data_IF_778202660689
#
_entry.id   IF_778202660689
#
_cell.length_a   1.000
_cell.length_b   1.000
_cell.length_c   1.000
_cell.angle_alpha   90.00
_cell.angle_beta   90.00
_cell.angle_gamma   90.00
#
_symmetry.space_group_name_H-M   'P 1'
#
loop_
_entity.id
_entity.type
_entity.pdbx_description
1 polymer ?
#
# COMPACT_ATOMS: atom_id res chain seq x y z
N UNK A 1 14.44 7.71 8.98
CA UNK A 1 15.77 7.61 8.99
C UNK A 1 15.98 6.43 9.43
N UNK A 2 15.78 5.93 10.50
CA UNK A 2 15.68 4.53 10.94
C UNK A 2 15.07 3.16 10.59
N UNK A 3 14.15 3.18 9.79
CA UNK A 3 13.71 2.23 8.81
C UNK A 3 14.93 1.64 7.80
N UNK A 4 15.64 2.54 7.01
CA UNK A 4 16.41 2.44 6.05
C UNK A 4 17.74 1.65 5.77
N UNK A 5 18.00 2.04 7.29
CA UNK A 5 19.20 1.88 7.98
C UNK A 5 18.75 0.01 8.52
N UNK A 6 18.01 -0.36 9.22
CA UNK A 6 17.70 -1.91 9.17
C UNK A 6 17.51 -2.57 8.00
N UNK A 7 17.03 -2.57 6.41
CA UNK A 7 17.29 -2.79 5.13
C UNK A 7 18.43 -2.70 4.59
N UNK A 8 19.17 -2.42 5.14
CA UNK A 8 20.96 -2.37 4.95
C UNK A 8 21.82 -2.77 4.91
N UNK A 9 21.76 -3.57 6.00
CA UNK A 9 22.21 -4.20 7.30
C UNK A 9 21.98 -5.91 7.33
N UNK A 10 21.02 -6.47 6.65
CA UNK A 10 20.36 -7.72 5.99
C UNK A 10 20.79 -8.16 4.73
N UNK A 11 21.76 -7.41 3.84
CA UNK A 11 22.27 -7.61 2.94
C UNK A 11 24.06 -7.87 3.10
N UNK A 12 24.85 -8.19 4.62
CA UNK A 12 26.07 -8.10 4.10
C UNK A 12 26.70 -9.63 5.20
N UNK A 13 25.98 -10.37 5.07
CA UNK A 13 25.67 -11.58 5.68
C UNK A 13 25.66 -12.85 5.08
N UNK A 14 26.20 -13.42 4.18
CA UNK A 14 26.84 -13.90 3.05
C UNK A 14 27.44 -14.86 3.37
N UNK A 15 27.81 -16.37 4.22
CA UNK A 15 28.96 -16.77 4.16
C UNK A 15 28.75 -17.41 2.49
N UNK A 16 30.11 -17.40 1.93
CA UNK A 16 30.32 -18.28 0.57
C UNK A 16 30.11 -20.09 1.14
N UNK A 17 29.23 -20.55 0.57
CA UNK A 17 29.76 -22.15 1.11
C UNK A 17 29.33 -23.12 -0.19
N UNK A 18 30.72 -23.77 -0.87
CA UNK A 18 30.41 -24.34 -1.78
C UNK A 18 30.12 -26.30 -1.66
N UNK A 19 29.10 -26.03 -1.67
CA UNK A 19 28.51 -27.54 -1.38
C UNK A 19 27.81 -28.56 -2.45
N UNK A 20 28.05 -28.93 -3.17
CA UNK A 20 27.35 -29.61 -4.02
C UNK A 20 25.67 -29.94 -3.92
N UNK A 21 24.94 -30.70 -5.40
CA UNK A 21 23.58 -30.17 -5.16
C UNK A 21 22.62 -31.36 -4.71
N UNK A 22 22.39 -31.12 -3.14
CA UNK A 22 21.30 -32.27 -2.77
C UNK A 22 19.81 -31.93 -3.44
N UNK A 23 19.55 -33.05 -4.05
CA UNK A 23 17.92 -33.07 -4.23
C UNK A 23 16.81 -32.92 -3.40
N UNK A 24 16.65 -31.93 -2.58
CA UNK A 24 15.14 -32.33 -1.88
C UNK A 24 14.05 -31.53 -2.67
N UNK A 25 13.43 -33.25 -2.97
CA UNK A 25 11.79 -32.86 -3.42
C UNK A 25 11.52 -32.09 -2.31
N UNK A 26 10.93 -30.91 -1.81
CA UNK A 26 10.28 -30.16 -0.60
C UNK A 26 9.44 -29.72 -1.77
N UNK A 27 8.39 -29.30 -2.05
CA UNK A 27 7.24 -28.29 -2.57
C UNK A 27 7.06 -27.04 -1.69
N UNK A 28 8.69 -26.21 -1.84
CA UNK A 28 8.15 -25.07 -1.39
C UNK A 28 7.16 -24.19 -1.82
N UNK A 29 6.38 -24.06 -1.20
CA UNK A 29 5.34 -23.00 -2.20
C UNK A 29 5.75 -21.64 -2.41
N UNK A 30 6.01 -20.76 -3.31
CA UNK A 30 7.30 -19.69 -3.77
C UNK A 30 6.05 -18.47 -2.75
N UNK A 31 7.31 -18.17 -1.57
CA UNK A 31 7.50 -17.10 -1.17
C UNK A 31 6.64 -15.81 -1.86
N UNK A 32 5.72 -15.58 -2.30
CA UNK A 32 5.14 -14.20 -2.85
C UNK A 32 5.97 -13.45 -2.15
N UNK A 33 6.56 -13.09 -2.83
CA UNK A 33 7.33 -11.60 -2.47
C UNK A 33 6.40 -10.48 -2.86
N UNK A 34 5.52 -10.04 -2.07
CA UNK A 34 5.05 -8.68 -2.08
C UNK A 34 5.56 -7.66 -2.31
N UNK A 35 4.97 -7.15 -3.44
CA UNK A 35 5.74 -5.78 -3.96
C UNK A 35 6.10 -4.46 -2.51
N UNK A 36 6.68 -4.17 -2.94
CA UNK A 36 6.82 -3.05 -2.05
C UNK A 36 6.09 -2.09 -1.86
N UNK A 37 4.97 -1.76 -2.60
CA UNK A 37 3.72 -1.13 -2.85
C UNK A 37 2.75 -1.64 -1.53
N UNK A 38 2.26 -2.95 -1.67
CA UNK A 38 1.25 -3.65 -1.22
C UNK A 38 1.86 -3.19 0.22
N UNK A 39 2.53 -3.71 0.52
CA UNK A 39 3.60 -3.42 1.86
C UNK A 39 3.36 -2.06 2.81
N UNK A 40 3.67 -1.13 1.96
CA UNK A 40 3.63 0.41 2.41
C UNK A 40 2.03 0.31 2.07
N UNK A 41 1.27 0.17 1.54
CA UNK A 41 -0.75 0.31 1.46
C UNK A 41 -1.08 -0.69 2.38
N UNK A 42 -0.84 -1.79 2.69
CA UNK A 42 -0.79 -2.29 4.37
C UNK A 42 -0.48 -1.67 5.32
N UNK A 43 0.78 -0.88 5.43
CA UNK A 43 0.92 -0.56 6.34
C UNK A 43 0.46 0.81 7.05
N UNK A 44 -0.12 1.72 5.20
CA UNK A 44 -1.03 2.56 5.57
C UNK A 44 -2.03 2.50 6.52
N UNK A 45 -3.10 1.36 5.97
CA UNK A 45 -4.19 0.72 6.04
C UNK A 45 -4.20 0.44 7.58
N UNK A 46 -3.41 -0.13 8.22
CA UNK A 46 -3.54 -0.97 9.28
C UNK A 46 -2.88 0.60 10.42
N UNK A 47 -2.22 1.43 10.00
CA UNK A 47 -2.70 3.01 10.98
C UNK A 47 -3.65 3.64 11.12
N UNK A 48 -4.82 3.85 9.80
CA UNK A 48 -6.37 4.52 9.42
C UNK A 48 -6.68 3.42 9.96
N UNK A 49 -6.85 1.68 10.14
CA UNK A 49 -7.84 0.87 11.21
C UNK A 49 -7.12 1.55 12.61
N UNK A 50 -6.21 1.81 12.66
CA UNK A 50 -5.98 1.98 14.72
C UNK A 50 -5.87 3.45 15.00
N UNK A 51 -5.67 4.06 14.11
CA UNK A 51 -6.25 5.55 14.59
C UNK A 51 -7.22 6.46 13.15
N UNK A 52 -8.47 6.11 13.50
CA UNK A 52 -9.49 6.15 12.48
C UNK A 52 -9.38 8.26 12.58
N UNK A 53 -9.16 8.52 13.69
CA UNK A 53 -8.98 10.42 13.55
C UNK A 53 -7.96 10.57 12.68
N UNK A 54 -6.95 10.00 11.92
CA UNK A 54 -6.02 10.11 11.19
C UNK A 54 -6.61 10.66 10.08
N UNK A 55 -7.56 9.75 9.59
CA UNK A 55 -8.38 9.46 8.32
C UNK A 55 -9.10 10.85 7.81
N UNK A 56 -9.58 11.95 8.21
CA UNK A 56 -9.90 13.37 8.52
C UNK A 56 -9.03 14.36 7.68
N UNK A 57 -7.56 14.21 7.98
CA UNK A 57 -6.13 14.84 8.06
C UNK A 57 -5.79 14.00 6.42
N UNK A 58 -5.71 12.82 6.45
CA UNK A 58 -5.16 12.13 4.98
C UNK A 58 -5.76 11.94 4.28
N UNK A 59 -6.96 11.60 4.05
CA UNK A 59 -8.28 11.63 3.39
C UNK A 59 -8.17 11.82 1.52
N UNK A 60 -7.88 13.61 1.99
CA UNK A 60 -7.88 14.52 1.42
C UNK A 60 -6.19 13.97 0.34
N UNK A 61 -5.16 13.52 0.79
CA UNK A 61 -3.94 13.12 0.01
C UNK A 61 -3.73 12.04 -0.36
N UNK A 62 -5.03 11.07 0.25
CA UNK A 62 -4.73 9.86 -0.25
C UNK A 62 -5.92 9.55 -1.68
N UNK A 63 -5.37 9.48 -2.95
CA UNK A 63 -6.03 8.94 -3.97
C UNK A 63 -5.91 7.65 -3.93
N UNK A 64 -7.42 6.88 -4.14
CA UNK A 64 -7.55 5.26 -4.18
C UNK A 64 -6.81 4.67 -4.75
N UNK A 65 -6.33 5.38 -6.24
CA UNK A 65 -6.11 4.76 -7.52
C UNK A 65 -4.48 4.40 -6.80
N UNK A 66 -3.70 5.08 -5.58
CA UNK A 66 -2.58 4.86 -5.29
C UNK A 66 -2.29 3.68 -4.59
N UNK A 67 -3.45 3.09 -3.86
CA UNK A 67 -3.89 2.12 -3.07
C UNK A 67 -3.44 0.53 -3.88
N UNK A 68 -2.81 -0.41 -4.04
CA UNK A 68 -2.64 -1.54 -4.43
C UNK A 68 -2.13 -2.82 -2.99
N UNK A 69 -2.68 -3.94 -3.52
CA UNK A 69 -3.77 -4.47 -4.41
C UNK A 69 -5.03 -4.26 -4.14
N UNK A 70 -6.05 -4.08 -5.91
CA UNK A 70 -7.55 -3.58 -5.78
C UNK A 70 -8.18 -4.23 -4.23
N UNK A 71 -8.10 -5.35 -3.89
CA UNK A 71 -8.84 -5.38 -2.39
C UNK A 71 -8.48 -4.37 -1.01
N UNK A 72 -7.40 -4.29 -1.19
CA UNK A 72 -6.86 -3.27 0.06
C UNK A 72 -7.32 -1.68 -0.63
N UNK A 73 -7.66 -1.93 -1.67
CA UNK A 73 -8.33 -0.29 -2.20
C UNK A 73 -9.46 -0.61 -1.68
N UNK A 74 -10.56 -1.84 -2.03
CA UNK A 74 -11.87 -2.26 -1.62
C UNK A 74 -12.21 -1.70 -0.23
N UNK A 75 -11.33 -2.27 0.57
CA UNK A 75 -11.31 -2.18 2.06
C UNK A 75 -11.09 -0.74 2.31
N UNK A 76 -10.05 -0.12 1.98
CA UNK A 76 -10.03 1.43 2.64
C UNK A 76 -11.56 2.02 2.07
N UNK A 77 -11.99 2.41 0.74
CA UNK A 77 -13.30 2.96 0.27
C UNK A 77 -14.30 2.67 1.36
N UNK A 78 -14.34 1.71 1.52
CA UNK A 78 -15.46 0.84 2.38
C UNK A 78 -15.26 1.41 4.28
N UNK A 79 -14.00 1.40 4.13
CA UNK A 79 -13.87 2.03 6.24
C UNK A 79 -14.01 3.32 6.11
N UNK A 80 -13.48 4.16 4.80
CA UNK A 80 -14.05 5.54 4.72
C UNK A 80 -15.21 5.87 4.82
N UNK A 81 -16.42 4.84 3.69
CA UNK A 81 -17.80 4.96 4.24
C UNK A 81 -17.90 4.59 5.40
N UNK A 82 -17.98 3.59 5.85
CA UNK A 82 -18.23 3.35 7.37
C UNK A 82 -18.19 4.33 8.34
N UNK A 83 -16.65 4.77 8.20
CA UNK A 83 -16.24 5.70 9.33
C UNK A 83 -17.29 7.16 8.87
N UNK A 84 -17.45 8.01 7.34
CA UNK A 84 -18.64 8.58 7.72
C UNK A 84 -19.96 8.24 7.68
N UNK A 85 -20.74 7.20 7.93
CA UNK A 85 -22.09 6.93 7.70
C UNK A 85 -22.33 7.06 9.26
N UNK A 86 -21.29 5.89 10.03
CA UNK A 86 -21.13 6.09 11.14
C UNK A 86 -20.90 7.08 12.43
N UNK A 87 -20.12 8.14 12.34
CA UNK A 87 -19.66 9.38 12.74
C UNK A 87 -19.21 9.11 13.31
N UNK A 88 -18.43 7.50 14.13
CA UNK A 88 -18.33 7.43 15.49
C UNK A 88 -17.14 7.86 16.47
N UNK A 89 -17.76 8.84 17.64
CA UNK A 89 -16.62 8.65 18.74
C UNK A 89 -16.06 7.93 19.04
N UNK A 90 -16.36 6.50 19.04
CA UNK A 90 -15.91 5.57 20.06
C UNK A 90 -14.09 5.62 19.57
N UNK A 91 -13.54 5.83 20.84
CA UNK A 91 -11.95 5.34 20.49
C UNK A 91 -11.32 4.09 21.07
N UNK A 92 -11.82 3.15 21.26
CA UNK A 92 -11.94 1.92 21.76
C UNK A 92 -11.22 1.16 19.78
N UNK A 93 -9.89 1.26 19.34
CA UNK A 93 -9.92 0.34 18.21
C UNK A 93 -10.94 -0.53 17.71
N UNK A 94 -10.43 -1.73 19.14
CA UNK A 94 -11.69 -3.38 18.89
C UNK A 94 -12.76 -2.99 18.92
N UNK A 95 -13.71 -2.17 19.13
CA UNK A 95 -14.56 -2.01 19.00
C UNK A 95 -15.33 -1.22 17.42
N UNK A 96 -14.23 -0.37 17.22
CA UNK A 96 -14.46 0.25 15.94
C UNK A 96 -14.31 -1.17 15.09
N UNK A 97 -13.63 -2.12 15.00
CA UNK A 97 -13.31 -2.96 13.92
C UNK A 97 -14.04 -3.79 14.39
N UNK A 98 -14.68 -4.30 14.99
CA UNK A 98 -15.76 -5.24 15.15
C UNK A 98 -17.15 -4.62 14.53
N UNK A 99 -17.07 -3.03 14.64
CA UNK A 99 -18.34 -2.86 14.35
C UNK A 99 -18.37 -2.89 12.50
N UNK A 100 -16.67 -2.32 12.40
CA UNK A 100 -16.56 -2.41 10.71
C UNK A 100 -17.02 -3.44 10.24
N UNK A 101 -16.52 -4.34 10.63
CA UNK A 101 -16.78 -6.28 10.21
C UNK A 101 -17.79 -6.30 10.48
N UNK A 102 -19.12 -6.13 11.59
CA UNK A 102 -20.66 -6.44 11.28
C UNK A 102 -21.37 -5.36 10.33
N UNK A 103 -20.61 -4.40 9.92
CA UNK A 103 -21.23 -3.49 8.94
C UNK A 103 -21.18 -4.19 7.17
N UNK A 104 -19.68 -4.49 7.11
CA UNK A 104 -19.35 -4.98 6.19
C UNK A 104 -19.45 -6.40 5.91
N UNK A 105 -20.55 -6.95 4.71
CA UNK A 105 -20.96 -8.22 5.16
C UNK A 105 -19.65 -8.98 4.50
N UNK A 106 -18.62 -8.79 4.09
CA UNK A 106 -17.68 -9.38 3.50
C UNK A 106 -16.77 -9.96 3.95
N UNK A 107 -16.39 -10.97 4.61
CA UNK A 107 -16.05 -12.48 5.09
C UNK A 107 -14.04 -12.08 4.33
N UNK A 108 -13.88 -11.70 3.19
CA UNK A 108 -12.43 -11.96 2.80
C UNK A 108 -11.80 -10.01 3.75
N UNK A 109 -12.39 -9.28 3.75
CA UNK A 109 -12.27 -7.65 4.35
C UNK A 109 -12.06 -8.12 6.00
N UNK A 110 -12.76 -8.90 6.71
CA UNK A 110 -12.59 -8.88 7.97
C UNK A 110 -11.34 -9.77 8.27
N UNK A 111 -10.88 -10.84 7.17
CA UNK A 111 -9.60 -11.53 7.34
C UNK A 111 -8.29 -10.48 7.00
N UNK A 112 -8.42 -9.40 6.28
CA UNK A 112 -7.15 -8.85 6.12
C UNK A 112 -7.00 -8.12 7.06
N UNK A 113 -8.39 -7.32 7.95
CA UNK A 113 -8.17 -6.30 9.06
C UNK A 113 -7.18 -7.12 10.04
N UNK A 114 -7.92 -8.25 10.43
CA UNK A 114 -7.06 -9.05 11.16
C UNK A 114 -6.01 -9.70 10.96
N UNK A 115 -5.26 -9.58 9.70
CA UNK A 115 -3.63 -9.65 8.91
C UNK A 115 -3.44 -8.17 9.86
N UNK A 116 -4.13 -7.02 9.10
CA UNK A 116 -3.46 -5.81 9.38
C UNK A 116 -3.32 -5.49 10.74
N UNK A 117 -3.90 -6.18 11.79
CA UNK A 117 -4.03 -5.72 13.30
C UNK A 117 -2.60 -6.12 13.59
N UNK A 118 -2.66 -7.68 13.23
CA UNK A 118 -1.32 -8.64 13.77
C UNK A 118 -0.18 -7.59 13.08
N UNK A 119 -0.14 -6.88 12.27
CA UNK A 119 0.83 -5.96 11.43
C UNK A 119 1.05 -5.02 12.01
N UNK A 120 0.00 -4.37 12.86
CA UNK A 120 0.22 -3.15 13.75
C UNK A 120 1.01 -3.73 15.11
N UNK A 121 0.30 -4.76 15.64
CA UNK A 121 1.08 -4.76 16.82
C UNK A 121 2.72 -5.16 16.65
N UNK A 122 3.00 -5.56 15.90
CA UNK A 122 4.12 -5.81 15.09
C UNK A 122 5.24 -4.65 15.21
N UNK A 123 4.80 -3.90 14.37
CA UNK A 123 5.51 -3.29 13.45
C UNK A 123 5.86 -1.59 14.62
N UNK A 124 4.08 -1.17 15.01
CA UNK A 124 4.45 0.00 15.39
C UNK A 124 3.39 -0.36 16.78
N UNK A 125 3.92 -1.40 17.90
CA UNK A 125 3.12 -1.25 19.40
C UNK A 125 3.56 -0.41 19.72
N UNK A 126 4.73 0.71 19.82
CA UNK A 126 5.25 2.07 20.39
C UNK A 126 4.83 3.11 19.61
N UNK A 127 4.20 3.23 18.83
CA UNK A 127 3.68 4.41 18.27
C UNK A 127 2.86 5.28 18.76
N UNK A 128 2.95 6.12 18.64
CA UNK A 128 1.63 7.30 18.75
C UNK A 128 1.09 7.79 18.07
N UNK A 129 0.15 7.99 18.18
CA UNK A 129 -0.82 8.57 17.19
C UNK A 129 0.04 10.09 16.33
N UNK A 130 0.87 10.34 16.78
CA UNK A 130 1.52 11.59 16.02
C UNK A 130 2.30 10.61 15.10
N UNK A 131 3.41 9.83 15.76
CA UNK A 131 4.27 8.95 15.31
C UNK A 131 3.68 8.63 14.07
N UNK A 132 2.22 7.97 14.21
CA UNK A 132 1.89 6.75 12.88
C UNK A 132 1.30 8.31 11.91
N UNK A 133 0.87 9.44 11.94
CA UNK A 133 0.34 10.30 11.36
C UNK A 133 1.24 10.74 10.47
N UNK A 134 2.77 11.11 11.54
CA UNK A 134 4.02 11.51 10.05
C UNK A 134 4.35 10.23 9.69
N UNK A 135 4.39 8.63 9.65
CA UNK A 135 4.88 7.63 9.36
C UNK A 135 3.74 7.72 8.23
N UNK A 136 2.04 7.56 8.37
CA UNK A 136 1.79 7.66 7.09
C UNK A 136 1.74 9.02 5.98
N UNK A 137 1.56 9.52 6.27
CA UNK A 137 2.26 11.21 5.36
C UNK A 137 3.50 10.27 4.82
N UNK A 138 4.28 9.48 5.43
CA UNK A 138 5.89 9.45 4.75
C UNK A 138 5.09 8.52 3.39
N UNK A 139 4.45 7.29 3.84
CA UNK A 139 4.00 6.09 3.00
C UNK A 139 3.14 6.71 1.87
N UNK A 140 2.05 7.72 2.00
CA UNK A 140 1.54 8.19 1.23
C UNK A 140 2.44 8.96 0.10
N UNK A 141 3.19 9.61 0.52
CA UNK A 141 4.19 10.07 -0.41
C UNK A 141 5.22 9.31 -1.28
N UNK A 142 5.34 7.71 -0.87
CA UNK A 142 6.03 7.17 -1.53
C UNK A 142 4.98 6.21 -2.57
N UNK A 143 4.28 6.49 -1.67
CA UNK A 143 2.93 5.04 -2.50
C UNK A 143 2.52 6.14 -3.93
N UNK A 144 2.31 7.45 -3.41
CA UNK A 144 2.27 8.36 -4.78
C UNK A 144 3.10 8.63 -6.24
N UNK A 145 4.56 8.73 -5.27
CA UNK A 145 5.96 8.90 -6.37
C UNK A 145 5.62 7.02 -7.19
N UNK A 146 5.50 6.02 -6.26
CA UNK A 146 5.72 4.62 -7.09
C UNK A 146 4.20 4.86 -8.32
N UNK A 147 3.18 4.82 -7.92
CA UNK A 147 1.96 5.24 -8.81
C UNK A 147 2.29 6.01 -10.02
N UNK A 148 3.11 7.11 -10.11
CA UNK A 148 3.23 8.28 -10.59
C UNK A 148 4.50 7.84 -11.57
N UNK A 149 5.51 7.08 -11.73
CA UNK A 149 6.33 5.93 -11.89
C UNK A 149 6.21 4.99 -12.54
N UNK A 150 4.42 4.51 -12.23
CA UNK A 150 4.11 3.58 -13.02
C UNK A 150 3.22 3.82 -14.24
N UNK A 151 2.14 4.84 -13.88
CA UNK A 151 1.96 5.53 -14.94
C UNK A 151 2.81 6.28 -16.03
N UNK A 152 3.67 6.78 -15.79
CA UNK A 152 4.58 7.31 -16.58
C UNK A 152 5.54 6.10 -17.55
N UNK A 153 5.61 4.79 -17.01
CA UNK A 153 6.27 4.15 -17.86
C UNK A 153 5.43 3.31 -18.79
N UNK A 154 3.78 3.58 -18.25
CA UNK A 154 2.84 2.61 -18.97
C UNK A 154 2.56 3.51 -20.09
N UNK A 155 2.84 5.02 -19.95
CA UNK A 155 2.65 6.27 -20.68
C UNK A 155 3.41 6.35 -22.21
N UNK A 156 5.24 6.01 -21.24
CA UNK A 156 5.46 5.72 -22.47
C UNK A 156 6.08 4.67 -23.17
N UNK A 157 5.56 3.45 -22.26
CA UNK A 157 4.97 2.29 -23.78
C UNK A 157 3.97 2.64 -24.82
N UNK A 158 3.18 3.22 -24.58
CA UNK A 158 2.11 3.39 -24.95
C UNK A 158 2.32 4.68 -26.39
N UNK A 159 3.31 5.65 -25.83
CA UNK A 159 3.67 6.24 -26.88
C UNK A 159 5.09 5.79 -27.58
N UNK A 160 5.96 4.67 -27.46
CA UNK A 160 6.10 4.03 -28.72
C UNK A 160 5.56 3.36 -29.59
N UNK A 161 4.61 2.51 -29.19
CA UNK A 161 3.43 2.01 -29.83
C UNK A 161 2.77 2.56 -30.70
N UNK A 162 2.34 3.87 -30.65
CA UNK A 162 1.50 5.14 -31.29
C UNK A 162 2.42 5.50 -32.46
N UNK A 163 3.86 5.43 -31.93
CA UNK A 163 5.27 6.05 -32.98
C UNK A 163 5.52 5.31 -33.62
N UNK A 164 5.42 4.12 -33.06
CA UNK A 164 5.92 2.75 -34.59
C UNK A 164 4.05 2.40 -35.71
N UNK A 165 2.78 2.59 -34.84
CA UNK A 165 2.21 2.66 -35.94
C UNK A 165 1.74 3.96 -36.60
N UNK A 166 2.90 5.00 -36.07
CA UNK A 166 2.62 6.72 -36.84
C UNK A 166 0.95 7.46 -36.45
N UNK A 167 0.63 7.17 -35.51
CA UNK A 167 -0.37 7.41 -35.15
C UNK A 167 -0.25 9.35 -34.31
N UNK A 168 -0.32 9.97 -35.06
CA UNK A 168 0.12 11.54 -34.53
C UNK A 168 -1.22 11.91 -33.49
N UNK A 169 -2.39 11.59 -33.62
CA UNK A 169 -3.23 11.84 -32.78
C UNK A 169 -3.44 11.14 -31.25
N UNK A 170 -2.96 9.84 -31.45
CA UNK A 170 -2.43 9.20 -30.35
C UNK A 170 -1.21 9.89 -29.10
N UNK A 171 0.04 9.98 -30.82
CA UNK A 171 1.04 10.82 -30.04
C UNK A 171 0.37 11.99 -28.81
N UNK A 172 -0.10 12.85 -29.88
CA UNK A 172 -0.48 13.96 -29.19
C UNK A 172 -1.76 13.99 -27.76
N UNK A 173 -2.21 13.10 -27.31
CA UNK A 173 -2.87 12.78 -26.53
C UNK A 173 -2.31 12.56 -25.16
N UNK A 174 -1.54 11.27 -25.50
CA UNK A 174 -0.21 11.21 -24.75
C UNK A 174 1.00 11.80 -24.35
N UNK A 175 0.97 13.03 -25.26
CA UNK A 175 2.21 13.97 -24.61
C UNK A 175 1.17 14.88 -23.49
N UNK A 176 0.18 15.33 -24.03
CA UNK A 176 -1.20 16.08 -23.16
C UNK A 176 -0.53 15.37 -21.69
N UNK A 177 -1.00 14.30 -21.32
CA UNK A 177 -1.57 13.41 -20.43
C UNK A 177 -0.10 13.20 -19.70
N UNK A 178 1.51 13.44 -20.54
CA UNK A 178 2.70 12.91 -19.57
C UNK A 178 2.65 14.55 -18.91
N UNK A 179 2.21 15.52 -19.33
CA UNK A 179 2.83 16.74 -19.57
C UNK A 179 1.83 17.48 -17.95
N UNK A 180 0.67 16.26 -17.92
CA UNK A 180 -0.44 16.96 -17.17
C UNK A 180 -0.25 15.78 -15.34
N UNK A 181 1.00 15.00 -15.53
CA UNK A 181 0.99 14.43 -14.25
C UNK A 181 3.21 14.79 -13.63
N UNK A 182 3.50 15.77 -14.62
CA UNK A 182 4.56 16.60 -13.89
C UNK A 182 4.57 18.15 -13.32
N UNK A 183 3.05 18.00 -13.43
CA UNK A 183 2.82 19.44 -12.55
C UNK A 183 2.68 18.96 -11.03
#
# INVERSE_FOLDING_TARGET
HILYDRLSVLKKTTPLYNGAPRRMTGQNAPIEHKNKSEKATELLLAIILRWPELLTGLQKKIKSEILMPENLRDLYEKFVKFCYEEQSTEKDFKKVIHRFCKWNDTKEHCQIVDILELLMDKEMANYSQDAAGEEAGTLIKHLNLWYNSNVMRQLEREMKLAEEQGDKNKINELHKKIMGLSL
#
